data_IF_758516149555
#
_entry.id   IF_758516149555
#
_cell.length_a   1.000
_cell.length_b   1.000
_cell.length_c   1.000
_cell.angle_alpha   90.00
_cell.angle_beta   90.00
_cell.angle_gamma   90.00
#
_symmetry.space_group_name_H-M   'P 1'
#
loop_
_entity.id
_entity.type
_entity.pdbx_description
1 polymer ?
#
# COMPACT_ATOMS: atom_id res chain seq x y z
N UNK A 1 2.68 -38.56 -7.91
CA UNK A 1 4.27 -37.68 -7.48
C UNK A 1 3.15 -36.37 -7.63
N UNK A 2 2.40 -35.49 -6.54
CA UNK A 2 1.50 -34.65 -6.89
C UNK A 2 2.73 -32.91 -6.92
N UNK A 3 3.14 -32.45 -7.67
CA UNK A 3 3.98 -31.35 -7.33
C UNK A 3 3.39 -30.33 -7.00
N UNK A 4 3.49 -29.87 -5.95
CA UNK A 4 3.08 -29.05 -4.87
C UNK A 4 2.88 -27.93 -6.16
N UNK A 5 1.86 -26.93 -6.45
CA UNK A 5 2.11 -25.81 -6.90
C UNK A 5 2.43 -24.72 -6.38
N UNK A 6 3.36 -24.18 -6.93
CA UNK A 6 4.17 -22.98 -6.28
C UNK A 6 3.52 -21.84 -6.46
N UNK A 7 2.58 -21.66 -5.39
CA UNK A 7 1.72 -20.26 -5.55
C UNK A 7 3.27 -18.88 -5.23
N UNK A 8 2.68 -17.84 -6.19
CA UNK A 8 3.40 -16.76 -5.83
C UNK A 8 2.49 -15.48 -5.93
N UNK A 9 3.53 -14.55 -5.34
CA UNK A 9 2.42 -13.34 -5.66
C UNK A 9 2.49 -12.68 -6.69
N UNK A 10 1.81 -11.70 -7.32
CA UNK A 10 1.31 -11.01 -8.69
C UNK A 10 1.40 -10.16 -8.54
N UNK A 11 2.98 -9.14 -8.53
CA UNK A 11 3.20 -8.24 -8.82
C UNK A 11 2.80 -7.13 -10.08
N UNK A 12 2.12 -6.06 -10.07
CA UNK A 12 2.02 -5.03 -11.22
C UNK A 12 3.21 -4.47 -11.73
N UNK A 13 2.98 -4.48 -13.20
CA UNK A 13 4.82 -4.35 -14.14
C UNK A 13 5.04 -2.85 -13.99
N UNK A 14 3.53 -2.28 -13.80
CA UNK A 14 3.67 -0.45 -13.77
C UNK A 14 4.07 -0.10 -12.38
N UNK A 15 3.36 -0.33 -11.18
CA UNK A 15 3.80 -0.05 -9.60
C UNK A 15 4.04 -1.06 -8.89
N UNK A 16 4.37 -2.02 -9.34
CA UNK A 16 5.13 -2.99 -8.47
C UNK A 16 4.59 -3.48 -6.95
N UNK A 17 3.65 -3.35 -6.81
CA UNK A 17 2.76 -3.74 -6.05
C UNK A 17 2.07 -4.54 -5.74
N UNK A 18 1.84 -5.91 -5.16
CA UNK A 18 1.37 -7.03 -5.05
C UNK A 18 -0.27 -6.77 -5.25
N UNK A 19 -0.70 -7.21 -6.54
CA UNK A 19 -1.87 -7.47 -6.49
C UNK A 19 -2.92 -8.04 -6.55
N UNK A 20 -2.50 -10.11 -6.56
CA UNK A 20 -3.03 -10.96 -5.76
C UNK A 20 -1.92 -11.68 -5.57
N UNK A 21 -2.42 -12.26 -3.98
CA UNK A 21 -0.99 -13.45 -3.26
C UNK A 21 -1.74 -14.50 -4.06
N UNK A 22 -0.89 -15.95 -3.45
CA UNK A 22 -1.17 -16.86 -4.13
C UNK A 22 -1.98 -17.49 -5.20
N UNK A 23 -1.45 -16.85 -6.66
CA UNK A 23 -1.08 -16.97 -7.92
C UNK A 23 -0.99 -18.11 -8.62
N UNK A 24 -1.61 -18.90 -9.13
CA UNK A 24 -0.41 -20.66 -10.15
C UNK A 24 -0.58 -19.74 -10.76
N UNK A 25 1.21 -20.76 -11.77
CA UNK A 25 1.63 -20.02 -12.76
C UNK A 25 1.54 -18.21 -13.58
N UNK A 26 1.00 -17.96 -14.39
CA UNK A 26 1.22 -17.14 -15.79
C UNK A 26 -0.12 -16.33 -14.92
N UNK A 27 -0.04 -14.97 -14.45
CA UNK A 27 -1.09 -14.36 -13.86
C UNK A 27 -0.56 -13.08 -14.70
N UNK A 28 -1.91 -12.30 -14.96
CA UNK A 28 -3.62 -12.90 -14.95
C UNK A 28 -3.59 -13.82 -16.31
N UNK A 29 -4.77 -14.60 -16.22
CA UNK A 29 -5.20 -15.48 -17.38
C UNK A 29 -5.91 -14.61 -18.43
N UNK A 30 -6.67 -13.86 -18.35
CA UNK A 30 -7.37 -12.35 -19.05
C UNK A 30 -6.81 -11.45 -18.64
N UNK A 31 -6.02 -10.51 -19.29
CA UNK A 31 -5.51 -9.02 -19.01
C UNK A 31 -6.76 -8.13 -17.34
N UNK A 32 -6.19 -8.00 -16.87
CA UNK A 32 -6.51 -7.40 -15.37
C UNK A 32 -6.29 -5.95 -15.29
N UNK A 33 -7.54 -5.16 -14.88
CA UNK A 33 -6.75 -3.72 -14.67
C UNK A 33 -6.16 -3.75 -12.80
N UNK A 34 -4.95 -3.28 -12.85
CA UNK A 34 -4.35 -3.22 -11.60
C UNK A 34 -5.16 -1.78 -10.41
N UNK A 35 -5.35 -2.88 -9.50
CA UNK A 35 -6.45 -1.87 -8.59
C UNK A 35 -5.74 -0.63 -7.74
N UNK A 36 -4.47 -0.62 -7.96
CA UNK A 36 -3.35 0.38 -7.52
C UNK A 36 -3.24 1.47 -8.31
N UNK A 37 -3.05 1.41 -9.82
CA UNK A 37 -2.55 2.07 -10.79
C UNK A 37 -3.24 2.32 -11.96
N UNK A 38 -4.65 1.41 -11.99
CA UNK A 38 -5.66 1.54 -12.36
C UNK A 38 -5.49 0.65 -14.30
N UNK A 39 -3.83 0.78 -14.70
CA UNK A 39 -3.06 0.11 -15.76
C UNK A 39 -3.51 -0.70 -16.04
N UNK A 40 -3.60 -1.19 -17.20
CA UNK A 40 -3.95 -3.00 -17.40
C UNK A 40 -2.59 -4.09 -17.40
N UNK A 41 -2.86 -4.74 -16.62
CA UNK A 41 -1.80 -6.00 -16.93
C UNK A 41 -2.44 -7.16 -17.88
N UNK A 42 -1.41 -6.76 -18.64
CA UNK A 42 -1.27 -8.18 -19.83
C UNK A 42 -1.29 -9.58 -19.24
N UNK A 43 -2.08 -10.39 -20.47
CA UNK A 43 -2.07 -11.65 -19.71
C UNK A 43 -0.64 -11.77 -19.73
N UNK A 44 -0.45 -13.01 -17.92
CA UNK A 44 0.92 -13.34 -17.97
C UNK A 44 1.86 -12.41 -17.77
N UNK A 45 1.73 -11.11 -17.32
CA UNK A 45 2.86 -10.01 -17.60
C UNK A 45 2.70 -9.87 -16.14
N UNK A 46 2.16 -10.15 -15.02
CA UNK A 46 2.86 -9.76 -13.83
C UNK A 46 4.06 -10.31 -13.29
N UNK A 47 4.73 -9.62 -12.50
CA UNK A 47 5.99 -9.84 -12.05
C UNK A 47 5.65 -10.97 -10.59
N UNK A 48 6.59 -11.55 -10.48
CA UNK A 48 6.47 -12.85 -9.23
C UNK A 48 6.95 -12.48 -8.00
N UNK A 49 7.62 -11.14 -8.35
CA UNK A 49 9.02 -10.30 -6.76
C UNK A 49 8.32 -9.47 -7.48
N UNK A 50 8.71 -8.28 -5.83
CA UNK A 50 8.16 -6.73 -6.37
C UNK A 50 9.70 -6.66 -6.88
N UNK A 51 9.92 -5.32 -7.50
CA UNK A 51 10.76 -5.16 -7.98
C UNK A 51 12.09 -4.14 -7.18
N UNK A 52 13.09 -4.38 -6.17
CA UNK A 52 13.85 -3.86 -5.39
C UNK A 52 14.31 -2.39 -5.72
N UNK A 53 13.73 -1.65 -6.06
CA UNK A 53 13.98 -0.24 -6.33
C UNK A 53 12.83 0.65 -5.88
N UNK A 54 12.81 0.97 -4.86
CA UNK A 54 11.15 2.03 -3.89
C UNK A 54 10.65 3.09 -4.83
N UNK A 55 11.92 3.85 -5.89
CA UNK A 55 11.28 4.84 -6.70
C UNK A 55 10.09 4.52 -7.77
N UNK A 56 10.25 3.41 -7.93
CA UNK A 56 9.22 3.50 -9.49
C UNK A 56 7.81 3.46 -8.79
N UNK A 57 7.32 3.74 -7.74
CA UNK A 57 6.03 3.29 -7.13
C UNK A 57 5.03 4.54 -7.38
N UNK A 58 5.67 5.90 -7.86
CA UNK A 58 4.84 7.54 -7.99
C UNK A 58 3.68 7.26 -8.55
N UNK A 59 3.23 7.06 -9.97
CA UNK A 59 2.33 6.59 -10.23
C UNK A 59 0.57 5.86 -8.73
N UNK A 60 1.17 4.73 -8.50
CA UNK A 60 0.45 4.44 -7.17
C UNK A 60 -0.62 5.26 -6.18
N UNK A 61 1.19 6.26 -5.94
CA UNK A 61 0.69 7.38 -4.77
C UNK A 61 -0.62 8.36 -5.12
N UNK A 62 -0.39 8.58 -6.85
CA UNK A 62 -1.58 9.78 -7.10
C UNK A 62 -2.80 9.55 -7.21
N UNK A 63 -2.97 7.94 -7.74
CA UNK A 63 -4.29 7.40 -7.69
C UNK A 63 -4.14 7.05 -6.02
N UNK A 64 -3.77 6.82 -5.17
CA UNK A 64 -4.04 6.52 -3.98
C UNK A 64 -4.53 7.32 -3.38
N UNK A 65 -4.33 8.83 -3.03
CA UNK A 65 -4.49 10.11 -2.73
C UNK A 65 -6.05 10.63 -3.45
N UNK A 66 -5.78 10.72 -4.50
CA UNK A 66 -7.42 10.81 -5.03
C UNK A 66 -8.12 10.24 -4.97
N UNK A 67 -7.82 8.96 -4.77
CA UNK A 67 -9.27 7.69 -4.68
C UNK A 67 -9.49 7.55 -2.55
N UNK A 68 -8.68 8.31 -2.25
CA UNK A 68 -8.77 8.27 -0.38
C UNK A 68 -9.22 10.18 -0.38
N UNK A 69 -9.53 10.87 -1.38
CA UNK A 69 -9.90 12.34 -0.98
C UNK A 69 -11.56 11.96 -1.47
N UNK A 70 -11.75 11.20 -2.04
CA UNK A 70 -13.15 11.18 -2.83
C UNK A 70 -13.81 9.95 -2.52
N UNK A 71 -13.44 9.39 -1.11
CA UNK A 71 -14.18 8.34 -0.67
C UNK A 71 -15.23 9.01 0.39
N UNK A 72 -16.47 8.72 -0.52
CA UNK A 72 -17.78 9.54 1.34
C UNK A 72 -17.92 9.12 2.03
N UNK A 73 -17.84 7.37 2.16
CA UNK A 73 -17.88 6.56 3.71
C UNK A 73 -16.52 6.90 4.37
N UNK A 74 -16.45 7.88 4.56
CA UNK A 74 -15.03 8.00 5.40
C UNK A 74 -15.12 7.24 6.92
N UNK A 75 -14.49 6.29 7.47
CA UNK A 75 -14.48 5.72 8.36
C UNK A 75 -13.59 7.07 9.31
N UNK A 76 -14.27 6.95 10.47
CA UNK A 76 -13.65 8.15 11.35
C UNK A 76 -12.72 7.63 12.59
N UNK A 77 -11.27 7.81 12.28
CA UNK A 77 -10.19 7.70 13.09
C UNK A 77 -9.68 8.73 13.61
N UNK A 78 -9.71 9.15 15.09
CA UNK A 78 -9.28 10.12 15.24
C UNK A 78 -8.22 10.32 15.35
N UNK A 79 -7.24 11.48 15.40
CA UNK A 79 -5.91 11.92 15.27
C UNK A 79 -5.11 10.98 15.71
N UNK A 80 -5.29 11.11 17.09
CA UNK A 80 -4.32 9.64 17.85
C UNK A 80 -3.85 8.27 17.45
N UNK A 81 -5.01 7.77 16.56
CA UNK A 81 -5.37 6.08 16.51
C UNK A 81 -4.46 6.58 14.47
N UNK A 82 -4.69 7.67 14.07
CA UNK A 82 -3.75 7.56 12.37
C UNK A 82 -2.50 7.66 13.05
N UNK A 83 -2.08 8.29 13.67
CA UNK A 83 -0.86 8.62 14.39
C UNK A 83 0.01 7.37 14.64
N UNK A 84 -0.58 6.50 15.59
CA UNK A 84 -0.13 5.54 15.98
C UNK A 84 -0.10 4.54 14.65
N UNK A 85 -1.27 4.11 14.10
CA UNK A 85 -1.31 3.54 12.95
C UNK A 85 0.13 3.50 12.03
N UNK A 86 0.50 5.11 11.80
CA UNK A 86 1.46 5.55 11.12
C UNK A 86 2.76 5.04 11.58
N UNK A 87 3.09 4.72 12.93
CA UNK A 87 4.18 4.36 13.80
C UNK A 87 4.30 2.88 13.97
N UNK A 88 3.53 2.08 14.11
CA UNK A 88 2.81 0.82 14.01
C UNK A 88 3.34 0.06 12.47
N UNK A 89 2.89 0.92 11.39
CA UNK A 89 3.00 0.60 10.08
C UNK A 89 4.79 0.73 9.48
N UNK A 90 5.31 1.71 10.54
CA UNK A 90 6.73 2.41 10.19
C UNK A 90 7.92 0.93 10.97
N UNK A 91 7.48 0.95 12.42
CA UNK A 91 7.88 0.10 13.08
C UNK A 91 7.81 -1.83 12.69
N UNK A 92 6.51 -2.13 11.88
CA UNK A 92 6.54 -3.47 10.91
C UNK A 92 7.60 -3.48 9.89
N UNK A 93 7.60 -2.43 8.61
CA UNK A 93 8.46 -2.14 7.60
C UNK A 93 9.91 -1.86 8.39
N UNK A 94 10.61 -1.62 9.54
CA UNK A 94 11.64 -1.67 10.02
C UNK A 94 12.01 -0.12 9.04
N UNK A 95 11.31 0.64 9.19
CA UNK A 95 11.46 2.08 8.46
C UNK A 95 10.97 3.16 9.55
N UNK A 96 11.59 4.53 9.41
CA UNK A 96 11.18 5.76 10.71
C UNK A 96 10.35 6.26 9.89
N UNK A 97 9.16 6.45 10.70
CA UNK A 97 7.55 7.50 9.96
C UNK A 97 7.91 8.00 9.38
N UNK A 98 8.79 9.03 9.34
CA UNK A 98 9.08 10.35 8.22
C UNK A 98 9.52 9.67 7.09
N UNK A 99 9.66 8.40 6.77
CA UNK A 99 10.53 7.54 5.96
C UNK A 99 9.77 6.76 5.33
N UNK A 100 8.40 6.76 6.12
CA UNK A 100 6.99 5.76 5.23
C UNK A 100 6.73 6.26 4.16
N UNK A 101 6.52 5.61 3.34
CA UNK A 101 5.50 6.28 1.69
C UNK A 101 4.04 5.48 2.40
N UNK A 102 3.45 6.90 1.46
CA UNK A 102 1.97 6.43 1.21
C UNK A 102 1.84 4.93 0.97
N UNK A 103 2.93 4.67 -0.36
CA UNK A 103 2.21 3.28 -0.84
C UNK A 103 2.50 1.75 -0.10
N UNK A 104 3.51 2.42 0.95
CA UNK A 104 4.13 1.02 1.91
C UNK A 104 3.27 0.77 2.83
N UNK A 105 2.71 2.05 3.35
CA UNK A 105 1.74 2.20 4.36
C UNK A 105 0.50 1.53 3.96
N UNK A 106 -0.12 1.68 2.77
CA UNK A 106 -1.39 0.92 1.94
C UNK A 106 -0.95 -0.35 1.53
N UNK A 107 -0.18 -0.92 1.14
CA UNK A 107 0.06 -2.47 0.92
C UNK A 107 0.13 -2.78 2.29
N UNK A 108 0.69 -2.25 3.69
CA UNK A 108 0.42 -2.97 4.44
C UNK A 108 -0.60 -3.16 5.41
N UNK A 109 -1.59 -1.53 5.13
CA UNK A 109 -2.93 -1.77 5.45
C UNK A 109 -3.64 -2.72 5.17
N UNK A 110 -3.49 -3.21 3.92
CA UNK A 110 -4.24 -4.31 3.12
C UNK A 110 -4.04 -5.94 3.73
N UNK A 111 -2.91 -6.30 4.30
CA UNK A 111 -2.69 -7.43 4.98
C UNK A 111 -2.95 -6.73 6.43
N UNK A 112 -3.02 -6.06 7.13
CA UNK A 112 -3.63 -5.86 8.28
C UNK A 112 -4.80 -4.95 8.48
N UNK A 113 -5.82 -5.26 8.87
CA UNK A 113 -7.07 -4.98 8.70
C UNK A 113 -7.71 -4.11 10.05
N UNK A 114 -6.78 -3.90 10.76
CA UNK A 114 -6.90 -3.19 12.06
C UNK A 114 -6.15 -1.43 11.86
N UNK A 115 -5.60 -1.54 10.67
CA UNK A 115 -4.83 -0.45 10.61
C UNK A 115 -5.98 0.62 9.61
N UNK A 116 -6.40 1.91 9.98
CA UNK A 116 -6.98 2.72 9.31
C UNK A 116 -6.51 2.78 7.84
N UNK A 117 -8.06 3.12 7.21
CA UNK A 117 -7.45 3.45 5.87
C UNK A 117 -6.93 5.07 5.17
N UNK A 118 -6.48 4.59 4.45
CA UNK A 118 -5.60 5.94 3.85
C UNK A 118 -6.84 7.69 3.23
N UNK A 119 -8.26 7.14 3.18
CA UNK A 119 -9.03 8.02 3.21
C UNK A 119 -9.73 8.97 5.05
N UNK A 120 -9.51 7.71 5.57
CA UNK A 120 -9.20 8.02 7.31
C UNK A 120 -8.01 9.00 7.44
N UNK A 121 -6.91 9.10 7.38
CA UNK A 121 -5.99 9.80 7.37
C UNK A 121 -5.83 10.85 6.47
N UNK A 122 -6.41 10.75 5.43
CA UNK A 122 -6.54 12.06 4.73
C UNK A 122 -8.13 13.10 5.32
N UNK A 123 -8.73 12.38 6.12
CA UNK A 123 -9.94 13.00 7.08
C UNK A 123 -9.39 14.04 7.60
N UNK A 124 -8.99 12.95 8.46
CA UNK A 124 -7.91 13.95 10.37
C UNK A 124 -6.88 14.67 9.81
N UNK A 125 -6.11 14.88 8.09
CA UNK A 125 -4.29 15.86 8.10
C UNK A 125 -4.38 16.50 7.21
N UNK A 126 -5.50 15.63 6.34
CA UNK A 126 -5.81 16.43 4.76
C UNK A 126 -4.81 15.96 4.03
N UNK A 127 -3.55 15.44 4.22
CA UNK A 127 -2.68 15.07 3.84
C UNK A 127 -1.48 14.49 4.25
N UNK A 128 -0.99 13.22 3.53
CA UNK A 128 0.06 12.66 4.10
C UNK A 128 0.92 12.83 4.58
N UNK A 129 1.71 13.81 3.98
CA UNK A 129 3.30 14.84 4.54
C UNK A 129 2.56 14.87 5.43
N UNK A 130 1.52 15.72 6.06
CA UNK A 130 1.01 16.44 7.60
C UNK A 130 1.44 15.71 8.33
N UNK A 131 0.47 13.95 8.00
CA UNK A 131 0.16 12.90 9.08
C UNK A 131 1.34 12.40 9.31
N UNK A 132 2.20 12.13 8.35
CA UNK A 132 3.22 11.62 8.96
C UNK A 132 4.72 12.02 9.22
N UNK A 133 4.33 13.78 9.46
CA UNK A 133 5.39 14.48 10.42
C UNK A 133 4.77 14.22 11.66
N UNK A 134 3.83 14.80 11.80
CA UNK A 134 3.13 14.58 13.26
C UNK A 134 3.39 13.13 13.85
N UNK A 135 3.59 12.20 13.03
CA UNK A 135 3.62 10.84 13.37
C UNK A 135 5.23 10.90 14.26
N UNK A 136 5.53 11.61 13.66
CA UNK A 136 7.24 11.21 13.92
C UNK A 136 7.95 12.95 14.91
N UNK A 137 7.12 13.52 14.96
CA UNK A 137 6.98 14.76 15.93
C UNK A 137 6.54 13.98 16.73
N UNK A 138 5.52 13.17 17.19
CA UNK A 138 5.15 12.57 18.85
C UNK A 138 5.96 11.36 19.46
N UNK A 139 6.89 11.01 18.56
CA UNK A 139 8.41 10.13 19.10
C UNK A 139 9.18 11.48 20.30
N UNK A 140 9.09 11.03 21.77
CA UNK A 140 9.94 10.78 22.41
C UNK A 140 11.75 10.74 21.64
N UNK A 141 12.43 11.51 22.04
CA UNK A 141 13.82 11.18 21.37
C UNK A 141 14.37 10.01 22.24
N UNK A 142 14.57 9.12 21.85
CA UNK A 142 15.17 8.02 22.03
C UNK A 142 16.81 7.66 21.86
#
# INVERSE_FOLDING_TARGET
MTVARQSTGAYCPHCQLLVRSDVEGSWPSPPERCPHCRLMIGAGRSRQQPAGEPGSRGTAAGVFAHDAMRSEDQPSASSAEVLEAIRTAAADLGIRPERLLMVDYRQHSMSQASLPPLSAIFAAYGSWKRARREAAASQPLR
#
